data_IF_752229018316
#
_entry.id   IF_752229018316
#
_cell.length_a   1.000
_cell.length_b   1.000
_cell.length_c   1.000
_cell.angle_alpha   90.00
_cell.angle_beta   90.00
_cell.angle_gamma   90.00
#
_symmetry.space_group_name_H-M   'P 1'
#
loop_
_entity.id
_entity.type
_entity.pdbx_description
1 polymer ?
#
# COMPACT_ATOMS: atom_id res chain seq x y z
N UNK A 1 14.17 -1.85 -6.11
CA UNK A 1 14.72 -0.58 -6.48
C UNK A 1 13.96 0.27 -5.16
N UNK A 2 13.43 0.27 -4.37
CA UNK A 2 13.22 0.82 -2.74
C UNK A 2 14.55 0.90 -2.23
N UNK A 3 15.45 0.75 -1.70
CA UNK A 3 17.13 0.86 -1.25
C UNK A 3 17.71 1.72 -2.16
N UNK A 4 17.97 1.23 -3.52
CA UNK A 4 18.22 2.47 -4.23
C UNK A 4 18.19 3.82 -4.41
N UNK A 5 17.14 3.68 -4.29
CA UNK A 5 15.85 5.01 -4.12
C UNK A 5 16.62 6.11 -2.95
N UNK A 6 16.43 5.16 -1.91
CA UNK A 6 16.55 5.90 -0.55
C UNK A 6 18.09 6.04 -0.59
N UNK A 7 19.16 5.47 -1.34
CA UNK A 7 20.24 5.51 -1.34
C UNK A 7 21.12 6.98 -2.37
N UNK A 8 19.81 7.17 -3.39
CA UNK A 8 19.99 8.26 -3.96
C UNK A 8 19.88 9.60 -3.54
N UNK A 9 18.76 9.63 -2.88
CA UNK A 9 18.08 10.77 -1.56
C UNK A 9 19.09 11.09 -1.01
N UNK A 10 19.50 10.18 -0.68
CA UNK A 10 20.69 10.18 0.96
C UNK A 10 22.12 10.76 -0.40
N UNK A 11 22.26 10.77 -0.83
CA UNK A 11 23.49 11.32 -1.58
C UNK A 11 23.12 12.52 -2.42
N UNK A 12 21.72 13.10 -2.30
CA UNK A 12 21.50 14.19 -2.99
C UNK A 12 21.22 14.53 -4.34
N UNK A 13 21.03 13.59 -4.61
CA UNK A 13 20.81 13.42 -6.48
C UNK A 13 19.97 14.19 -7.05
N UNK A 14 20.11 14.94 -8.34
CA UNK A 14 18.92 15.64 -8.97
C UNK A 14 17.47 14.82 -9.00
N UNK A 15 16.36 15.52 -9.06
CA UNK A 15 14.86 14.93 -9.56
C UNK A 15 15.11 14.16 -10.42
N UNK A 16 15.81 14.30 -11.68
CA UNK A 16 15.09 13.84 -12.97
C UNK A 16 15.86 12.07 -12.67
N UNK A 17 16.79 12.50 -12.04
CA UNK A 17 17.67 10.70 -11.66
C UNK A 17 16.64 10.06 -10.95
N UNK A 18 15.97 10.77 -10.04
CA UNK A 18 14.78 10.06 -9.13
C UNK A 18 13.99 9.65 -9.52
N UNK A 19 13.30 10.20 -10.66
CA UNK A 19 11.87 10.17 -11.75
C UNK A 19 12.36 8.86 -12.84
N UNK A 20 13.47 8.62 -13.40
CA UNK A 20 14.05 7.93 -13.65
C UNK A 20 14.05 6.56 -13.45
N UNK A 21 14.49 6.76 -11.73
CA UNK A 21 14.31 5.58 -11.16
C UNK A 21 12.83 4.82 -11.27
N UNK A 22 11.60 5.46 -10.69
CA UNK A 22 10.58 5.40 -10.50
C UNK A 22 9.29 5.27 -11.53
N UNK A 23 9.88 5.34 -12.73
CA UNK A 23 9.05 5.95 -13.86
C UNK A 23 9.01 4.74 -13.84
N UNK A 24 7.01 4.72 -14.27
CA UNK A 24 6.59 3.06 -14.39
C UNK A 24 6.56 1.54 -13.70
N UNK A 25 7.20 2.24 -12.48
CA UNK A 25 7.32 0.94 -11.16
C UNK A 25 6.33 0.75 -10.80
N UNK A 26 4.79 1.79 -11.08
CA UNK A 26 4.16 1.06 -10.23
C UNK A 26 2.83 -0.07 -11.44
N UNK A 27 3.53 0.30 -12.68
CA UNK A 27 2.85 -0.73 -14.00
C UNK A 27 3.67 -1.87 -13.76
N UNK A 28 4.75 -2.07 -13.40
CA UNK A 28 5.90 -2.92 -13.33
C UNK A 28 5.27 -4.05 -11.79
N UNK A 29 4.73 -3.69 -10.88
CA UNK A 29 4.38 -3.95 -9.56
C UNK A 29 3.16 -4.57 -9.92
N UNK A 30 2.22 -3.17 -10.01
CA UNK A 30 0.50 -4.17 -10.54
C UNK A 30 0.31 -4.95 -11.59
N UNK A 31 0.65 -4.97 -12.72
CA UNK A 31 0.47 -5.29 -14.09
C UNK A 31 1.05 -6.19 -14.32
N UNK A 32 2.75 -6.11 -14.11
CA UNK A 32 3.53 -7.47 -14.65
C UNK A 32 3.96 -8.20 -13.35
N UNK A 33 3.61 -8.10 -11.83
CA UNK A 33 4.09 -8.80 -11.06
C UNK A 33 5.37 -8.75 -10.08
N UNK A 34 6.51 -7.91 -10.64
CA UNK A 34 7.73 -7.20 -10.48
C UNK A 34 7.38 -6.69 -8.81
N UNK A 35 8.17 -7.96 -7.97
CA UNK A 35 8.02 -7.59 -6.10
C UNK A 35 9.43 -6.48 -6.64
N UNK A 36 10.18 -6.97 -7.02
CA UNK A 36 11.44 -6.21 -6.80
C UNK A 36 12.52 -5.30 -7.03
N UNK A 37 11.27 -5.02 -8.57
CA UNK A 37 12.27 -3.62 -9.61
C UNK A 37 10.39 -2.85 -9.42
N UNK A 38 9.76 -3.13 -9.34
CA UNK A 38 8.34 -2.16 -8.86
C UNK A 38 8.09 -1.57 -7.74
N UNK A 39 7.33 -0.36 -7.82
CA UNK A 39 6.61 0.38 -6.39
C UNK A 39 5.33 -0.35 -5.88
N UNK A 40 5.50 -1.11 -5.25
CA UNK A 40 4.12 -1.80 -4.48
C UNK A 40 3.85 -0.79 -3.44
N UNK A 41 2.91 0.03 -4.04
CA UNK A 41 2.33 1.18 -3.05
C UNK A 41 1.14 0.36 -2.12
N UNK A 42 1.51 0.77 -0.66
CA UNK A 42 0.12 0.02 0.13
C UNK A 42 0.23 1.00 1.14
N UNK A 43 -0.62 1.12 2.41
CA UNK A 43 -0.85 1.85 3.49
C UNK A 43 -0.39 1.38 4.21
N UNK A 44 0.37 1.75 6.03
CA UNK A 44 0.72 0.97 6.85
C UNK A 44 -0.18 -0.15 7.63
N UNK A 45 -1.58 0.25 7.28
CA UNK A 45 -2.84 -1.21 7.85
C UNK A 45 -2.44 -2.27 6.79
N UNK A 46 -1.42 -2.28 5.70
CA UNK A 46 -1.35 -3.46 4.86
C UNK A 46 -1.29 -4.44 5.93
N UNK A 47 -0.20 -4.38 6.84
CA UNK A 47 0.24 -5.61 7.78
C UNK A 47 -0.96 -6.40 8.81
N UNK A 48 -2.48 -5.28 8.77
CA UNK A 48 -3.45 -6.06 9.54
C UNK A 48 -3.97 -6.94 8.41
N UNK A 49 -3.86 -7.45 6.96
CA UNK A 49 -4.69 -7.78 5.72
C UNK A 49 -3.74 -9.44 5.63
N UNK A 50 -4.92 -9.94 6.02
CA UNK A 50 -4.29 -11.87 6.36
C UNK A 50 -4.67 -12.57 5.11
N UNK A 51 -6.31 -12.22 4.78
CA UNK A 51 -6.99 -12.74 3.54
C UNK A 51 -6.86 -11.99 2.57
N UNK A 52 -7.35 -12.47 1.38
CA UNK A 52 -8.07 -12.27 -0.08
C UNK A 52 -9.62 -12.44 -0.13
N UNK A 53 -10.42 -11.04 -0.24
CA UNK A 53 -11.72 -11.17 -0.01
C UNK A 53 -12.96 -10.44 -1.28
N UNK A 54 -13.32 -10.93 -2.00
CA UNK A 54 -14.53 -10.08 -2.50
C UNK A 54 -14.51 -8.33 -2.21
N UNK A 55 -14.76 -7.70 -2.95
CA UNK A 55 -15.08 -6.71 -2.66
C UNK A 55 -16.20 -6.94 -1.84
N UNK A 56 -17.57 -7.27 -2.29
CA UNK A 56 -18.55 -7.48 -1.56
C UNK A 56 -18.31 -7.89 -0.03
N UNK A 57 -18.03 -8.79 -0.28
CA UNK A 57 -17.51 -9.70 1.20
C UNK A 57 -16.89 -8.46 1.92
N UNK A 58 -15.95 -7.80 1.86
CA UNK A 58 -14.71 -6.36 2.28
C UNK A 58 -15.90 -5.89 3.39
N UNK A 59 -16.84 -5.02 2.05
CA UNK A 59 -17.52 -3.67 2.17
C UNK A 59 -18.52 -4.44 3.59
N UNK A 60 -19.31 -5.12 3.09
CA UNK A 60 -20.42 -6.13 3.95
C UNK A 60 -19.51 -6.22 5.44
N UNK A 61 -18.75 -6.91 5.85
CA UNK A 61 -17.92 -6.93 6.62
C UNK A 61 -17.44 -5.96 7.28
N UNK A 62 -16.63 -4.76 6.71
CA UNK A 62 -16.51 -3.83 7.25
C UNK A 62 -17.64 -2.60 7.88
N UNK A 63 -18.65 -2.93 7.86
CA UNK A 63 -20.02 -2.05 7.88
C UNK A 63 -20.43 -2.99 9.28
N UNK A 64 -20.47 -4.14 9.13
CA UNK A 64 -20.61 -4.94 10.22
C UNK A 64 -20.25 -4.96 11.66
N UNK A 65 -18.72 -4.78 11.13
CA UNK A 65 -17.78 -4.46 12.53
C UNK A 65 -17.81 -3.19 12.86
N UNK A 66 -18.20 -2.42 11.81
CA UNK A 66 -18.44 -0.59 12.25
C UNK A 66 -19.50 -0.45 13.14
N UNK A 67 -20.76 -1.16 13.01
CA UNK A 67 -22.40 -1.60 13.90
C UNK A 67 -22.34 -1.51 14.84
N UNK A 68 -20.95 -3.20 15.01
CA UNK A 68 -20.89 -3.84 16.23
C UNK A 68 -20.24 -3.59 16.99
N UNK A 69 -18.81 -2.43 16.59
CA UNK A 69 -18.31 -1.65 17.53
C UNK A 69 -19.46 -0.51 18.34
N UNK A 70 -19.77 0.23 17.17
CA UNK A 70 -20.35 1.78 17.56
C UNK A 70 -21.40 1.10 18.71
N UNK A 71 -22.07 0.30 18.92
CA UNK A 71 -23.43 -0.59 19.75
C UNK A 71 -22.21 -0.50 21.05
N UNK A 72 -21.02 -0.59 21.25
CA UNK A 72 -20.11 -1.29 22.20
C UNK A 72 -19.79 0.37 22.91
N UNK A 73 -19.62 1.04 22.14
CA UNK A 73 -18.80 2.24 22.75
C UNK A 73 -19.96 3.39 23.05
N UNK A 74 -20.87 2.62 23.71
CA UNK A 74 -22.15 3.50 24.88
C UNK A 74 -21.69 3.69 25.89
N UNK A 75 -21.39 5.29 26.00
CA UNK A 75 -21.05 5.59 27.58
C UNK A 75 -21.98 5.77 28.22
N UNK A 76 -22.19 5.24 29.08
CA UNK A 76 -23.70 5.69 30.21
C UNK A 76 -23.07 7.40 30.71
#
# INVERSE_FOLDING_TARGET
>A
MIKEYLRLEDENVDRDTLEALTLGSLRKAVLEGDTENGSIMAGQITGMITEIKSCEALITEMMEEAKRVSKQLSVE
#
